data_IF_477649396815
#
_entry.id   IF_477649396815
#
_cell.length_a   1.000
_cell.length_b   1.000
_cell.length_c   1.000
_cell.angle_alpha   90.00
_cell.angle_beta   90.00
_cell.angle_gamma   90.00
#
_symmetry.space_group_name_H-M   'P 1'
#
loop_
_entity.id
_entity.type
_entity.pdbx_description
1 polymer ?
#
# COMPACT_ATOMS: atom_id res chain seq x y z
N UNK A 1 64.72 16.16 28.93
CA UNK A 1 62.95 16.01 29.70
C UNK A 1 62.34 15.57 27.77
N UNK A 2 61.75 14.50 27.52
CA UNK A 2 61.07 14.32 26.39
C UNK A 2 60.07 14.00 26.54
N UNK A 3 58.69 15.15 26.28
CA UNK A 3 57.50 14.48 26.94
C UNK A 3 56.70 13.85 25.39
N UNK A 4 56.96 12.82 25.76
CA UNK A 4 55.88 11.73 24.97
C UNK A 4 54.48 12.46 25.12
N UNK A 5 53.98 13.14 24.12
CA UNK A 5 52.56 13.74 23.38
C UNK A 5 52.17 12.18 23.25
N UNK A 6 51.30 11.56 23.55
CA UNK A 6 49.99 10.53 23.49
C UNK A 6 48.82 10.96 22.84
N UNK A 7 48.78 10.60 21.32
CA UNK A 7 47.33 11.61 20.50
C UNK A 7 46.68 10.38 21.01
N UNK A 8 45.33 10.34 21.67
CA UNK A 8 44.55 10.07 21.49
C UNK A 8 43.61 9.68 21.02
N UNK A 9 43.72 8.94 19.72
CA UNK A 9 42.98 9.01 18.65
C UNK A 9 41.23 8.48 19.01
N UNK A 10 40.54 9.04 19.82
CA UNK A 10 39.11 8.64 19.81
C UNK A 10 38.70 8.15 17.98
N UNK A 11 38.39 7.66 18.04
CA UNK A 11 38.09 6.79 16.83
C UNK A 11 36.22 6.80 16.98
N UNK A 12 35.67 7.72 16.94
CA UNK A 12 34.51 8.00 16.86
C UNK A 12 33.72 7.07 15.71
N UNK A 13 33.80 5.61 15.95
CA UNK A 13 33.06 5.18 15.04
C UNK A 13 31.24 5.50 15.20
N UNK A 14 31.04 6.68 14.39
CA UNK A 14 29.38 6.86 14.25
C UNK A 14 28.53 5.49 13.58
N UNK A 15 27.87 5.12 14.48
CA UNK A 15 26.95 4.24 14.22
C UNK A 15 25.53 4.57 13.33
N UNK A 16 26.85 4.62 12.42
CA UNK A 16 25.77 5.00 11.16
C UNK A 16 24.94 3.99 10.18
N UNK A 17 25.00 2.83 10.73
CA UNK A 17 24.53 1.37 10.60
C UNK A 17 23.41 1.06 11.44
N UNK A 18 23.42 2.05 12.55
CA UNK A 18 22.18 1.86 13.35
C UNK A 18 20.82 3.15 13.16
N UNK A 19 21.50 4.01 12.18
CA UNK A 19 20.29 5.52 12.13
C UNK A 19 19.43 4.92 11.39
N UNK A 20 18.25 5.46 11.31
CA UNK A 20 17.20 5.43 9.50
C UNK A 20 17.99 6.20 8.59
N UNK A 21 18.03 5.49 7.56
CA UNK A 21 18.66 6.16 6.68
C UNK A 21 17.83 6.61 5.10
N UNK A 22 16.93 5.70 5.26
CA UNK A 22 15.68 6.03 4.98
C UNK A 22 14.21 6.37 5.37
N UNK A 23 13.39 6.96 4.89
CA UNK A 23 12.59 7.53 6.03
C UNK A 23 11.38 6.19 5.69
N UNK A 24 10.72 5.91 6.74
CA UNK A 24 9.86 4.68 6.88
C UNK A 24 8.12 5.30 6.76
N UNK A 25 8.03 4.33 4.91
CA UNK A 25 6.70 5.04 4.33
C UNK A 25 5.77 3.61 4.75
N UNK A 26 4.38 3.94 4.90
CA UNK A 26 3.22 2.67 4.80
C UNK A 26 3.02 2.54 3.14
N UNK A 27 3.39 0.98 2.69
CA UNK A 27 2.68 0.85 1.62
C UNK A 27 1.79 -0.60 1.35
N UNK A 28 1.14 -0.46 0.22
CA UNK A 28 0.81 -2.02 -0.64
C UNK A 28 1.59 -2.48 -0.92
N UNK A 29 1.60 -3.71 -0.59
CA UNK A 29 2.54 -5.03 -1.61
C UNK A 29 2.36 -5.38 -2.66
N UNK A 30 1.61 -4.67 -3.52
CA UNK A 30 0.94 -4.80 -5.21
C UNK A 30 2.37 -5.22 -5.96
N UNK A 31 1.66 -6.13 -7.15
CA UNK A 31 2.68 -5.92 -8.42
C UNK A 31 3.32 -5.20 -8.81
N UNK A 32 4.16 -4.82 -8.98
CA UNK A 32 5.14 -3.21 -10.09
C UNK A 32 4.83 -3.83 -11.33
N UNK A 33 4.49 -2.74 -12.02
CA UNK A 33 4.79 -2.50 -13.47
C UNK A 33 5.97 -2.42 -13.66
N UNK A 34 6.18 -3.00 -15.19
CA UNK A 34 7.23 -2.88 -15.95
C UNK A 34 7.65 -1.13 -16.32
N UNK A 35 8.49 -0.77 -15.59
CA UNK A 35 8.98 0.64 -15.84
C UNK A 35 8.39 1.40 -14.36
N UNK A 36 8.00 0.48 -13.73
CA UNK A 36 7.99 1.14 -12.07
C UNK A 36 6.88 2.55 -11.86
N UNK A 37 6.05 2.57 -12.49
CA UNK A 37 5.54 3.52 -12.36
C UNK A 37 3.54 3.49 -12.44
N UNK A 38 2.61 4.20 -12.09
CA UNK A 38 1.53 3.90 -11.62
C UNK A 38 0.79 2.78 -10.98
N UNK A 39 -0.55 2.06 -10.60
CA UNK A 39 -1.44 1.44 -10.08
C UNK A 39 -1.21 0.48 -10.79
N UNK A 40 -1.02 -0.73 -10.33
CA UNK A 40 -1.24 -1.64 -11.04
C UNK A 40 -2.49 -2.58 -10.73
N UNK A 41 -3.09 -3.83 -11.47
CA UNK A 41 -4.28 -4.40 -10.85
C UNK A 41 -3.54 -5.22 -10.29
N UNK A 42 -4.32 -5.74 -9.22
CA UNK A 42 -4.20 -6.81 -8.53
C UNK A 42 -5.45 -7.64 -8.70
N UNK A 43 -5.22 -9.05 -9.20
CA UNK A 43 -6.29 -9.64 -9.63
C UNK A 43 -7.03 -10.53 -8.83
N UNK A 44 -8.38 -10.54 -8.65
CA UNK A 44 -9.04 -11.05 -7.49
C UNK A 44 -10.00 -12.26 -8.20
N UNK A 45 -9.90 -13.44 -8.25
CA UNK A 45 -10.86 -14.21 -9.37
C UNK A 45 -11.57 -14.54 -8.83
N UNK A 46 -12.95 -14.55 -9.56
CA UNK A 46 -14.43 -15.13 -9.07
C UNK A 46 -14.46 -16.30 -8.47
N UNK A 47 -15.30 -17.08 -7.59
CA UNK A 47 -15.60 -17.76 -7.39
C UNK A 47 -17.06 -18.70 -7.47
N UNK A 48 -17.23 -19.92 -8.03
CA UNK A 48 -18.90 -20.36 -8.34
C UNK A 48 -19.50 -19.83 -7.25
N UNK A 49 -19.04 -19.74 -5.56
CA UNK A 49 -19.74 -19.48 -4.89
C UNK A 49 -20.16 -17.70 -4.41
N UNK A 50 -19.40 -17.16 -5.16
CA UNK A 50 -19.13 -15.20 -5.55
C UNK A 50 -18.86 -14.91 -3.82
N UNK A 51 -17.83 -16.19 -3.13
CA UNK A 51 -17.23 -15.53 -2.20
C UNK A 51 -15.88 -15.66 -2.29
N UNK A 52 -15.02 -14.74 -1.85
CA UNK A 52 -13.48 -14.62 -1.87
C UNK A 52 -13.01 -13.35 -0.75
N UNK A 53 -12.10 -14.41 0.02
CA UNK A 53 -11.06 -13.69 0.83
C UNK A 53 -9.77 -13.17 -0.04
N UNK A 54 -9.39 -11.87 -0.21
CA UNK A 54 -7.88 -11.22 -0.80
C UNK A 54 -7.39 -10.94 0.26
N UNK A 55 -5.82 -11.63 0.78
CA UNK A 55 -5.14 -10.97 1.93
C UNK A 55 -4.49 -10.38 1.25
N UNK A 56 -4.35 -8.62 1.03
CA UNK A 56 -3.29 -7.39 0.69
C UNK A 56 -2.15 -7.14 1.70
N UNK A 57 -1.00 -7.25 1.40
CA UNK A 57 0.04 -7.21 2.55
C UNK A 57 0.25 -5.67 2.64
N UNK A 58 -0.20 -5.17 3.80
CA UNK A 58 0.25 -3.74 4.00
C UNK A 58 2.10 -3.42 4.69
N UNK A 59 2.72 -2.99 4.26
CA UNK A 59 4.12 -3.00 4.82
C UNK A 59 4.68 -2.12 5.13
N UNK A 60 5.92 -2.09 6.19
CA UNK A 60 6.61 -0.86 6.65
C UNK A 60 7.77 -1.09 5.97
N UNK A 61 7.96 0.24 4.89
CA UNK A 61 9.13 0.10 4.23
C UNK A 61 10.36 1.24 5.12
N UNK A 62 11.80 0.86 5.20
CA UNK A 62 12.97 1.70 5.67
C UNK A 62 13.69 1.15 5.77
N UNK A 63 15.32 1.48 6.62
CA UNK A 63 16.30 0.59 6.77
C UNK A 63 16.66 -0.30 7.71
N UNK A 64 15.78 0.48 9.07
CA UNK A 64 15.90 0.03 9.76
C UNK A 64 14.29 -0.67 10.49
N UNK A 65 13.88 -1.28 11.64
CA UNK A 65 13.04 -2.15 12.17
C UNK A 65 12.02 -1.38 12.67
N UNK A 66 10.64 -1.24 12.47
CA UNK A 66 9.55 -0.91 12.64
C UNK A 66 9.60 -0.69 14.09
N UNK A 67 9.96 0.29 14.86
CA UNK A 67 9.93 0.58 16.74
C UNK A 67 8.71 1.20 17.29
N UNK A 68 7.62 1.40 15.97
CA UNK A 68 6.58 1.76 16.62
C UNK A 68 5.22 0.94 15.84
N UNK A 69 4.08 1.37 16.87
CA UNK A 69 2.97 1.30 16.89
C UNK A 69 2.15 1.51 16.10
N UNK A 70 1.47 0.96 14.99
CA UNK A 70 1.24 2.09 13.92
C UNK A 70 -0.45 1.67 13.46
N UNK A 71 -1.52 2.46 13.53
CA UNK A 71 -2.98 2.78 13.16
C UNK A 71 -2.86 2.76 12.08
N UNK A 72 -2.88 1.94 11.04
CA UNK A 72 -3.02 2.48 9.44
C UNK A 72 -4.17 2.60 8.85
N UNK A 73 -4.96 3.83 8.55
CA UNK A 73 -5.88 3.72 7.66
C UNK A 73 -6.17 3.98 6.90
N UNK A 74 -6.98 2.85 5.72
CA UNK A 74 -7.54 2.69 4.41
C UNK A 74 -8.30 3.16 4.15
N UNK A 75 -8.88 3.52 3.12
CA UNK A 75 -10.25 4.23 2.05
C UNK A 75 -10.36 3.30 1.03
N UNK A 76 -11.42 3.58 0.35
CA UNK A 76 -12.31 3.08 -1.09
C UNK A 76 -11.68 4.48 -1.52
N UNK A 77 -11.16 4.51 -2.67
CA UNK A 77 -10.36 5.95 -3.37
C UNK A 77 -11.12 5.93 -4.64
N UNK A 78 -12.38 6.32 -4.78
CA UNK A 78 -13.58 6.51 -6.05
C UNK A 78 -13.05 7.77 -6.87
N UNK A 79 -12.70 8.75 -6.10
CA UNK A 79 -11.99 10.22 -6.19
C UNK A 79 -11.51 9.95 -7.67
N UNK A 80 -10.03 8.97 -7.57
CA UNK A 80 -8.83 8.81 -8.30
C UNK A 80 -9.15 8.02 -8.94
N UNK A 81 -10.05 6.68 -9.14
CA UNK A 81 -10.66 6.14 -10.43
C UNK A 81 -10.93 6.47 -11.88
N UNK A 82 -11.68 7.52 -11.73
CA UNK A 82 -12.16 8.40 -12.88
C UNK A 82 -10.68 9.14 -13.75
N UNK A 83 -9.76 9.67 -12.79
CA UNK A 83 -8.61 9.80 -13.23
C UNK A 83 -7.97 8.60 -13.78
N UNK A 84 -8.21 7.83 -13.42
CA UNK A 84 -7.27 6.38 -13.92
C UNK A 84 -7.63 6.28 -14.91
N UNK A 85 -9.04 5.75 -14.76
CA UNK A 85 -10.12 5.48 -16.47
C UNK A 85 -9.77 6.35 -17.52
N UNK A 86 -9.66 7.71 -17.31
CA UNK A 86 -8.74 9.05 -18.17
C UNK A 86 -7.69 8.79 -18.62
N UNK A 87 -6.64 8.28 -17.74
CA UNK A 87 -5.09 8.26 -17.79
C UNK A 87 -5.11 6.87 -19.11
N UNK A 88 -5.68 5.51 -18.34
CA UNK A 88 -5.54 4.52 -19.12
C UNK A 88 -6.76 4.13 -20.40
N UNK A 89 -7.49 4.82 -20.84
CA UNK A 89 -8.71 4.18 -21.16
C UNK A 89 -9.11 5.24 -22.53
N UNK A 90 -8.62 7.03 -22.32
CA UNK A 90 -9.08 7.79 -22.51
C UNK A 90 -10.53 8.41 -22.13
N UNK A 91 -10.88 9.51 -22.53
CA UNK A 91 -12.38 10.03 -22.04
C UNK A 91 -13.19 10.12 -23.11
N UNK A 92 -12.92 9.54 -24.50
CA UNK A 92 -13.36 9.30 -25.51
C UNK A 92 -13.93 7.82 -25.56
N UNK A 93 -13.58 6.56 -24.24
CA UNK A 93 -13.63 5.76 -24.68
C UNK A 93 -14.12 5.14 -22.81
N UNK A 94 -15.17 5.35 -22.77
CA UNK A 94 -16.11 5.57 -21.79
C UNK A 94 -16.10 3.93 -21.42
N UNK A 95 -16.60 2.96 -22.20
CA UNK A 95 -17.33 1.48 -22.19
C UNK A 95 -15.64 0.77 -22.05
N UNK A 96 -14.67 1.30 -22.02
CA UNK A 96 -13.28 1.01 -21.13
C UNK A 96 -13.22 1.04 -20.01
N UNK A 97 -13.64 1.54 -19.57
CA UNK A 97 -13.89 2.28 -18.25
C UNK A 97 -13.76 0.78 -16.94
N UNK A 98 -13.23 1.21 -15.90
CA UNK A 98 -13.27 0.42 -14.84
C UNK A 98 -14.64 1.07 -14.13
N UNK A 99 -15.67 0.03 -13.48
CA UNK A 99 -16.59 0.34 -12.66
C UNK A 99 -15.97 0.10 -11.57
N UNK A 100 -16.58 0.69 -10.26
CA UNK A 100 -16.09 0.70 -9.32
C UNK A 100 -17.01 -0.56 -8.53
N UNK A 101 -16.63 -1.24 -7.31
CA UNK A 101 -17.73 -2.09 -6.34
C UNK A 101 -18.66 -1.45 -6.19
N UNK A 102 -20.03 -2.49 -5.79
CA UNK A 102 -21.25 -1.46 -4.90
C UNK A 102 -20.42 -1.79 -3.42
N UNK A 103 -21.00 -1.14 -2.74
CA UNK A 103 -20.77 -1.35 -0.80
C UNK A 103 -20.81 -2.20 -0.32
N UNK A 104 -22.21 -3.17 -0.66
CA UNK A 104 -22.41 -4.33 -0.16
C UNK A 104 -21.45 -5.90 -0.71
N UNK A 105 -20.69 -5.22 -1.58
CA UNK A 105 -19.79 -6.19 -2.70
C UNK A 105 -18.32 -7.03 -2.05
N UNK A 106 -18.05 -6.00 -0.72
CA UNK A 106 -16.85 -5.90 0.06
C UNK A 106 -17.13 -5.43 1.22
N UNK A 107 -16.21 -6.47 2.18
CA UNK A 107 -16.01 -5.46 3.53
C UNK A 107 -14.45 -5.91 3.82
N UNK A 108 -14.04 -4.93 4.41
CA UNK A 108 -12.72 -4.94 5.61
C UNK A 108 -12.38 -4.07 6.08
N UNK A 109 -11.18 -4.14 7.13
CA UNK A 109 -11.09 -3.33 8.36
C UNK A 109 -11.02 -2.08 7.89
N UNK A 110 -11.08 -0.80 8.61
CA UNK A 110 -11.32 0.33 7.35
C UNK A 110 -9.20 0.82 8.45
N UNK A 111 -9.17 0.32 9.60
CA UNK A 111 -7.90 0.39 10.07
C UNK A 111 -7.40 -1.44 10.64
N UNK A 112 -5.46 -1.13 10.29
CA UNK A 112 -4.69 -1.92 10.58
C UNK A 112 -3.35 -1.69 11.32
N UNK A 113 -3.73 -2.45 12.57
CA UNK A 113 -2.81 -2.46 13.65
C UNK A 113 -1.08 -3.16 12.91
N UNK A 114 -0.18 -2.40 12.64
CA UNK A 114 0.79 -3.05 12.99
C UNK A 114 2.21 -2.80 14.68
N UNK A 115 2.00 -4.09 14.34
CA UNK A 115 2.83 -3.81 16.12
C UNK A 115 4.09 -3.47 16.25
N UNK A 116 5.01 -2.42 16.82
CA UNK A 116 6.11 -2.85 17.08
C UNK A 116 6.85 -3.62 16.88
N UNK A 117 8.13 -3.60 16.39
CA UNK A 117 9.27 -5.19 15.78
C UNK A 117 8.57 -5.73 14.42
N UNK A 118 6.99 -5.42 14.17
CA UNK A 118 6.70 -5.94 12.70
C UNK A 118 6.92 -4.85 11.81
N UNK A 119 6.77 -5.38 10.32
CA UNK A 119 7.07 -4.68 8.89
C UNK A 119 6.10 -4.77 8.40
N UNK A 120 5.37 -6.09 8.28
CA UNK A 120 4.48 -5.97 7.89
C UNK A 120 2.83 -6.73 8.18
N UNK A 121 2.07 -5.90 8.09
CA UNK A 121 0.56 -7.05 8.64
C UNK A 121 0.19 -7.12 7.22
N UNK A 122 -1.51 -8.08 7.06
CA UNK A 122 -2.39 -8.81 6.34
C UNK A 122 -3.61 -7.74 6.08
N UNK A 123 -3.95 -6.75 5.62
CA UNK A 123 -5.83 -6.33 5.39
C UNK A 123 -6.74 -7.72 4.47
N UNK A 124 -7.36 -8.15 6.02
CA UNK A 124 -8.45 -9.15 4.16
C UNK A 124 -9.25 -8.52 4.17
N UNK A 125 -9.87 -8.87 2.82
CA UNK A 125 -10.62 -8.11 2.45
C UNK A 125 -11.73 -9.19 1.65
N UNK A 126 -12.87 -9.32 2.41
CA UNK A 126 -13.90 -9.95 2.23
C UNK A 126 -14.91 -9.55 1.19
N UNK A 127 -14.73 -10.36 -0.33
CA UNK A 127 -15.93 -10.49 -1.25
C UNK A 127 -16.84 -11.39 -1.28
N UNK A 128 -18.45 -10.57 -1.79
CA UNK A 128 -19.17 -11.23 -1.72
C UNK A 128 -19.61 -10.91 -3.42
N UNK A 129 -19.63 -11.70 -4.59
CA UNK A 129 -19.66 -11.19 -5.43
C UNK A 129 -20.62 -11.89 -6.14
N UNK A 130 -21.56 -12.63 -5.73
CA UNK A 130 -22.56 -13.25 -6.04
C UNK A 130 -23.58 -11.93 -6.52
N UNK A 131 -24.10 -12.80 -8.03
CA UNK A 131 -25.02 -11.98 -8.98
C UNK A 131 -24.51 -10.76 -9.69
N UNK A 132 -23.07 -10.23 -9.51
CA UNK A 132 -22.36 -9.30 -10.24
C UNK A 132 -22.52 -9.57 -11.89
N UNK A 133 -22.54 -8.59 -12.67
CA UNK A 133 -22.01 -8.83 -14.18
C UNK A 133 -20.51 -8.88 -14.45
N UNK A 134 -20.21 -10.10 -14.60
CA UNK A 134 -19.20 -10.30 -15.33
C UNK A 134 -18.72 -9.83 -16.74
N UNK A 135 -19.52 -9.18 -17.13
CA UNK A 135 -18.84 -8.23 -18.43
C UNK A 135 -18.59 -7.10 -18.04
N UNK A 136 -18.77 -6.27 -16.95
CA UNK A 136 -18.15 -5.23 -16.52
C UNK A 136 -17.24 -5.41 -15.73
N UNK A 137 -16.06 -4.34 -15.60
CA UNK A 137 -14.78 -4.51 -15.14
C UNK A 137 -14.60 -3.80 -13.89
N UNK A 138 -14.96 -4.77 -12.76
CA UNK A 138 -15.23 -3.93 -11.24
C UNK A 138 -14.05 -3.95 -10.54
N UNK A 139 -13.78 -3.10 -9.94
CA UNK A 139 -12.70 -3.21 -9.21
C UNK A 139 -13.41 -2.29 -7.84
N UNK A 140 -12.02 -2.62 -7.01
CA UNK A 140 -12.13 -2.11 -5.51
C UNK A 140 -10.85 -1.28 -5.30
N UNK A 141 -11.03 0.35 -5.52
CA UNK A 141 -10.03 0.88 -5.53
C UNK A 141 -9.68 1.34 -3.70
N UNK A 142 -8.32 1.14 -3.88
CA UNK A 142 -7.82 1.54 -2.13
C UNK A 142 -6.73 2.69 -1.91
N UNK A 143 -6.93 3.14 -1.06
CA UNK A 143 -5.57 3.86 -0.50
C UNK A 143 -5.37 4.06 0.82
N UNK A 144 -4.46 4.15 0.93
CA UNK A 144 -3.98 4.22 2.35
C UNK A 144 -3.79 6.01 2.85
N UNK A 145 -4.61 6.13 4.05
CA UNK A 145 -4.80 7.74 4.16
C UNK A 145 -3.45 8.58 4.78
N UNK A 146 -3.03 9.24 4.50
CA UNK A 146 -2.41 10.26 5.30
C UNK A 146 -3.22 11.13 5.62
N UNK A 147 -2.64 11.59 6.79
CA UNK A 147 -3.12 12.54 8.07
C UNK A 147 -1.82 13.18 8.56
N UNK A 148 -1.85 14.39 8.64
CA UNK A 148 -0.08 15.27 9.33
C UNK A 148 -0.69 14.49 11.00
N UNK A 149 -1.80 14.28 11.64
CA UNK A 149 -1.96 13.40 13.17
C UNK A 149 -1.37 11.93 13.75
N UNK A 150 -1.18 11.91 12.20
CA UNK A 150 -0.86 10.09 12.02
C UNK A 150 0.53 10.17 12.25
N UNK A 151 1.00 8.82 13.24
CA UNK A 151 2.13 8.48 12.98
C UNK A 151 2.70 7.62 12.18
N UNK A 152 2.63 7.85 10.79
CA UNK A 152 2.98 7.45 9.73
C UNK A 152 2.99 7.91 8.57
N UNK A 153 3.43 7.99 7.62
CA UNK A 153 3.18 8.65 5.89
C UNK A 153 3.00 7.51 5.10
N UNK A 154 1.92 7.48 4.21
CA UNK A 154 2.12 6.38 2.85
C UNK A 154 3.34 6.90 2.03
N UNK A 155 3.44 5.66 1.12
CA UNK A 155 4.51 5.73 0.12
C UNK A 155 4.40 7.11 -1.17
N UNK A 156 5.03 7.83 -1.40
CA UNK A 156 5.28 8.93 -2.22
C UNK A 156 4.53 8.76 -3.24
N UNK A 157 4.41 7.01 -4.05
CA UNK A 157 4.29 6.53 -5.12
C UNK A 157 3.30 5.76 -5.24
N UNK A 158 2.55 6.10 -6.10
CA UNK A 158 0.90 5.89 -6.36
C UNK A 158 1.00 4.14 -5.90
N UNK A 159 2.04 3.56 -7.16
CA UNK A 159 1.67 1.96 -6.84
C UNK A 159 1.84 0.99 -5.89
N UNK A 160 2.64 1.97 -5.09
CA UNK A 160 2.59 1.58 -2.98
C UNK A 160 1.53 2.48 -2.36
N UNK A 161 1.09 3.77 -2.76
CA UNK A 161 0.27 4.20 -1.43
C UNK A 161 -1.35 3.68 -2.04
N UNK A 162 -1.30 2.99 -3.37
CA UNK A 162 -2.66 3.02 -3.67
C UNK A 162 -2.66 1.31 -4.04
N UNK A 163 -3.69 0.65 -4.19
CA UNK A 163 -4.27 -0.15 -4.64
C UNK A 163 -5.37 -0.50 -5.62
N UNK A 164 -5.48 -1.27 -6.75
CA UNK A 164 -6.87 -1.41 -7.87
C UNK A 164 -6.95 -3.22 -7.66
N UNK A 165 -7.86 -3.74 -6.69
CA UNK A 165 -8.48 -4.92 -6.97
C UNK A 165 -9.19 -4.85 -8.10
N UNK A 166 -8.76 -5.89 -9.12
CA UNK A 166 -9.77 -6.43 -10.42
C UNK A 166 -10.39 -7.85 -10.10
N UNK A 167 -11.64 -7.58 -10.45
CA UNK A 167 -12.02 -8.72 -10.42
C UNK A 167 -12.26 -9.55 -12.01
N UNK A 168 -11.46 -10.74 -11.79
CA UNK A 168 -11.78 -11.63 -12.93
C UNK A 168 -12.37 -12.54 -13.32
#
# INVERSE_FOLDING_TARGET
LMILATVTLSAACNNEWEDEQYEQYISFKSPIPAGGEGVTDIYVRYKEDGKVTYRLPIVVSGSTTNTLDREVHIAVDKDTLETLNIERFSIHRPGLWYTALEEDKYDFPKTVHISAGSSVEQLNIDFNLQGIDMLEKWVLPLTIVDDPSYNYKSHPRKNYAKALLRVI
#
